data_IF_329838235529
#
_entry.id   IF_329838235529
#
_cell.length_a   1.000
_cell.length_b   1.000
_cell.length_c   1.000
_cell.angle_alpha   90.00
_cell.angle_beta   90.00
_cell.angle_gamma   90.00
#
_symmetry.space_group_name_H-M   'P 1'
#
loop_
_entity.id
_entity.type
_entity.pdbx_description
1 polymer ?
#
# COMPACT_ATOMS: atom_id res chain seq x y z
N UNK A 1 -15.36 24.53 -1.85
CA UNK A 1 -15.66 23.90 -1.95
C UNK A 1 -15.81 22.84 -0.98
N UNK A 2 -16.99 22.45 -0.75
CA UNK A 2 -18.00 21.50 0.35
C UNK A 2 -16.70 20.07 0.73
N UNK A 3 -16.01 20.26 1.41
CA UNK A 3 -15.32 18.64 1.84
C UNK A 3 -15.87 17.48 1.70
N UNK A 4 -17.00 17.22 1.96
CA UNK A 4 -18.05 15.83 1.90
C UNK A 4 -18.28 15.68 0.08
N UNK A 5 -18.56 16.88 -0.76
CA UNK A 5 -18.59 17.03 -1.86
C UNK A 5 -17.55 16.31 -2.75
N UNK A 6 -16.21 16.56 -2.27
CA UNK A 6 -15.16 16.36 -2.60
C UNK A 6 -14.98 14.63 -2.26
N UNK A 7 -15.63 14.22 -1.04
CA UNK A 7 -15.36 12.48 -0.70
C UNK A 7 -16.23 11.82 -1.48
N UNK A 8 -17.06 12.28 -2.13
CA UNK A 8 -18.05 12.46 -2.89
C UNK A 8 -17.96 11.54 -4.40
N UNK A 9 -17.45 12.59 -5.25
CA UNK A 9 -16.36 12.81 -5.53
C UNK A 9 -15.21 11.68 -5.89
N UNK A 10 -14.08 11.52 -5.15
CA UNK A 10 -13.40 10.96 -4.76
C UNK A 10 -13.69 9.04 -4.42
N UNK A 11 -14.83 8.68 -3.81
CA UNK A 11 -15.61 7.25 -4.13
C UNK A 11 -16.13 7.28 -4.96
N UNK A 12 -16.80 8.12 -6.35
CA UNK A 12 -17.17 7.86 -7.65
C UNK A 12 -16.03 7.60 -8.51
N UNK A 13 -14.79 8.39 -7.82
CA UNK A 13 -14.10 8.04 -8.96
C UNK A 13 -13.24 6.73 -8.52
N UNK A 14 -13.36 6.50 -7.49
CA UNK A 14 -12.51 5.20 -7.30
C UNK A 14 -13.47 3.81 -7.51
N UNK A 15 -14.69 3.91 -7.59
CA UNK A 15 -15.09 3.24 -7.90
C UNK A 15 -15.40 3.06 -9.41
N UNK A 16 -15.07 4.19 -10.13
CA UNK A 16 -15.20 4.12 -11.67
C UNK A 16 -14.07 3.66 -12.00
N UNK A 17 -12.90 3.76 -11.65
CA UNK A 17 -11.87 3.71 -11.96
C UNK A 17 -11.61 1.76 -11.52
N UNK A 18 -12.00 1.44 -10.87
CA UNK A 18 -11.91 0.12 -10.26
C UNK A 18 -13.03 -0.76 -11.26
N UNK A 19 -14.15 -0.57 -11.64
CA UNK A 19 -15.24 -0.86 -12.63
C UNK A 19 -14.24 -0.94 -13.70
N UNK A 20 -13.88 -0.03 -14.90
CA UNK A 20 -13.34 0.21 -15.34
C UNK A 20 -11.85 -0.91 -16.20
N UNK A 21 -10.74 -0.96 -14.68
CA UNK A 21 -10.02 -1.61 -14.92
C UNK A 21 -10.86 -3.47 -15.16
N UNK A 22 -10.94 -3.51 -14.73
CA UNK A 22 -12.63 -5.08 -14.78
C UNK A 22 -12.61 -5.24 -15.86
N UNK A 23 -13.35 -3.90 -16.30
CA UNK A 23 -14.15 -4.35 -17.54
C UNK A 23 -12.90 -4.30 -18.72
N UNK A 24 -12.25 -3.43 -18.67
CA UNK A 24 -10.99 -3.65 -19.71
C UNK A 24 -10.01 -4.96 -19.76
N UNK A 25 -10.30 -5.54 -18.73
CA UNK A 25 -9.58 -7.23 -18.61
C UNK A 25 -10.40 -8.00 -18.82
N UNK A 26 -11.78 -8.13 -18.77
CA UNK A 26 -12.98 -9.10 -19.29
C UNK A 26 -12.71 -8.98 -20.99
N UNK A 27 -12.92 -7.34 -21.42
CA UNK A 27 -12.46 -7.29 -22.96
C UNK A 27 -11.37 -7.76 -23.44
N UNK A 28 -9.98 -7.96 -23.02
CA UNK A 28 -8.79 -8.50 -23.22
C UNK A 28 -9.04 -10.22 -22.97
N UNK A 29 -9.81 -10.85 -21.95
CA UNK A 29 -9.54 -11.45 -22.02
C UNK A 29 -10.81 -12.85 -22.87
N UNK A 30 -11.81 -11.83 -23.51
CA UNK A 30 -12.37 -12.06 -24.35
C UNK A 30 -11.63 -12.29 -26.27
N UNK A 31 -10.85 -11.35 -25.90
CA UNK A 31 -9.31 -11.51 -27.05
C UNK A 31 -8.52 -12.26 -27.36
N UNK A 32 -8.45 -12.86 -26.17
CA UNK A 32 -6.78 -14.02 -25.98
C UNK A 32 -7.64 -15.05 -26.72
N UNK A 33 -7.03 -15.90 -27.52
CA UNK A 33 -7.43 -17.23 -28.83
C UNK A 33 -7.55 -18.46 -27.92
N UNK A 34 -8.73 -18.96 -28.84
CA UNK A 34 -9.86 -20.16 -27.78
C UNK A 34 -8.85 -20.68 -28.73
N UNK A 35 -7.57 -20.81 -29.07
CA UNK A 35 -7.12 -22.42 -29.07
C UNK A 35 -6.08 -23.14 -28.35
N UNK A 36 -5.64 -22.51 -27.33
CA UNK A 36 -4.83 -23.07 -25.91
C UNK A 36 -5.63 -23.87 -25.17
N UNK A 37 -6.03 -25.04 -25.20
CA UNK A 37 -7.05 -25.53 -24.41
C UNK A 37 -8.36 -25.30 -24.13
N UNK A 38 -9.72 -26.03 -24.82
CA UNK A 38 -11.13 -25.33 -24.60
C UNK A 38 -11.66 -25.28 -23.08
N UNK A 39 -11.21 -25.33 -22.34
CA UNK A 39 -11.70 -25.77 -20.88
C UNK A 39 -10.41 -24.04 -20.16
N UNK A 40 -9.37 -23.80 -19.99
CA UNK A 40 -8.84 -23.12 -18.94
C UNK A 40 -8.95 -21.74 -19.51
N UNK A 41 -9.08 -21.01 -20.78
CA UNK A 41 -9.43 -19.76 -21.32
C UNK A 41 -10.90 -19.59 -21.04
N UNK A 42 -12.02 -20.22 -21.27
CA UNK A 42 -13.57 -19.80 -20.82
C UNK A 42 -13.15 -19.90 -19.53
N UNK A 43 -12.16 -20.36 -18.71
CA UNK A 43 -12.93 -20.33 -17.13
C UNK A 43 -11.95 -18.55 -16.85
N UNK A 44 -11.67 -18.02 -17.72
CA UNK A 44 -10.35 -16.74 -17.65
C UNK A 44 -11.23 -16.48 -17.47
N UNK A 45 -11.70 -15.77 -19.02
CA UNK A 45 -12.88 -14.92 -19.31
C UNK A 45 -14.13 -15.24 -18.34
N UNK A 46 -14.71 -16.13 -18.09
CA UNK A 46 -15.74 -16.22 -17.04
C UNK A 46 -15.41 -15.43 -16.15
N UNK A 47 -14.57 -15.48 -15.45
CA UNK A 47 -14.12 -15.24 -13.98
C UNK A 47 -13.73 -13.72 -14.25
N UNK A 48 -12.78 -12.94 -15.44
CA UNK A 48 -13.00 -11.58 -15.77
C UNK A 48 -14.45 -10.80 -16.31
N UNK A 49 -15.09 -11.55 -16.66
CA UNK A 49 -16.34 -11.24 -16.82
C UNK A 49 -17.37 -10.83 -15.47
N UNK A 50 -17.04 -11.55 -15.02
CA UNK A 50 -18.05 -11.95 -13.32
C UNK A 50 -17.77 -10.79 -12.52
N UNK A 51 -15.74 -10.58 -12.49
CA UNK A 51 -15.72 -10.08 -11.54
C UNK A 51 -16.10 -8.47 -12.46
N UNK A 52 -16.22 -7.91 -13.89
CA UNK A 52 -16.64 -6.73 -14.58
C UNK A 52 -17.83 -6.72 -14.14
N UNK A 53 -18.74 -7.60 -13.83
CA UNK A 53 -20.18 -7.16 -13.86
C UNK A 53 -20.56 -6.94 -12.19
N UNK A 54 -19.96 -8.19 -11.47
CA UNK A 54 -19.90 -7.59 -9.61
C UNK A 54 -19.62 -6.49 -9.51
N UNK A 55 -18.74 -5.30 -10.25
CA UNK A 55 -18.76 -4.08 -9.54
C UNK A 55 -19.09 -3.04 -10.69
N UNK A 56 -18.95 -3.19 -12.14
CA UNK A 56 -19.14 -2.10 -12.78
C UNK A 56 -20.90 -1.98 -12.48
N UNK A 57 -21.52 -2.69 -12.26
CA UNK A 57 -23.13 -2.74 -12.16
C UNK A 57 -23.44 -1.74 -10.37
N UNK A 58 -22.89 -1.81 -9.33
CA UNK A 58 -23.03 -1.46 -8.20
C UNK A 58 -22.45 -0.21 -8.31
N UNK A 59 -21.64 -0.29 -8.83
CA UNK A 59 -20.74 1.43 -9.05
C UNK A 59 -21.05 2.28 -9.66
N UNK A 60 -22.30 1.69 -11.50
CA UNK A 60 -22.79 2.42 -12.08
C UNK A 60 -24.31 3.12 -11.21
N UNK A 61 -24.77 2.29 -10.43
CA UNK A 61 -26.18 2.59 -9.44
C UNK A 61 -25.71 3.47 -7.99
N UNK A 62 -24.57 3.28 -7.41
CA UNK A 62 -24.28 4.24 -6.27
C UNK A 62 -23.41 5.76 -6.96
N UNK A 63 -22.42 5.61 -8.22
CA UNK A 63 -22.62 6.99 -9.29
C UNK A 63 -23.48 7.77 -9.65
N UNK A 64 -24.39 6.95 -10.34
CA UNK A 64 -25.71 7.25 -10.48
C UNK A 64 -26.99 8.18 -9.72
N UNK A 65 -26.30 7.77 -8.19
CA UNK A 65 -27.37 8.08 -7.07
C UNK A 65 -26.17 9.84 -6.62
N UNK A 66 -25.02 9.18 -6.53
CA UNK A 66 -24.35 10.24 -5.92
C UNK A 66 -24.03 11.70 -7.00
N UNK A 67 -24.20 11.79 -8.25
CA UNK A 67 -24.61 12.22 -9.38
C UNK A 67 -25.55 13.80 -8.64
N UNK A 68 -26.74 12.99 -8.27
CA UNK A 68 -27.98 13.66 -8.20
C UNK A 68 -27.47 14.33 -6.92
N UNK A 69 -26.99 14.16 -6.05
CA UNK A 69 -26.76 14.49 -4.48
C UNK A 69 -25.60 15.58 -4.56
N UNK A 70 -24.67 15.03 -5.18
CA UNK A 70 -23.33 16.51 -5.77
C UNK A 70 -24.24 17.44 -6.47
N UNK A 71 -25.23 17.45 -7.35
CA UNK A 71 -25.48 18.58 -7.92
C UNK A 71 -26.70 18.99 -7.28
N UNK A 72 -26.86 18.18 -6.21
CA UNK A 72 -27.93 19.64 -5.09
C UNK A 72 -29.23 19.33 -5.80
N UNK A 73 -30.22 20.74 -5.52
CA UNK A 73 -31.32 20.92 -5.64
C UNK A 73 -31.91 20.55 -7.16
N UNK A 74 -30.85 20.95 -7.94
CA UNK A 74 -31.14 20.62 -9.53
C UNK A 74 -30.72 19.27 -10.28
N UNK A 75 -30.55 18.75 -9.44
CA UNK A 75 -30.15 17.04 -9.35
C UNK A 75 -31.48 16.54 -9.60
N UNK A 76 -32.62 17.27 -9.03
CA UNK A 76 -33.22 16.25 -8.31
C UNK A 76 -34.43 16.80 -9.47
N UNK A 77 -34.12 17.93 -10.41
CA UNK A 77 -35.10 18.28 -11.00
C UNK A 77 -34.93 17.81 -12.50
N UNK A 78 -36.19 17.73 -13.31
CA UNK A 78 -36.29 17.34 -15.09
C UNK A 78 -35.34 17.74 -16.11
N UNK A 79 -34.51 19.20 -15.48
CA UNK A 79 -34.06 20.16 -16.13
C UNK A 79 -32.49 19.54 -16.35
N UNK A 80 -32.05 18.73 -15.46
CA UNK A 80 -30.75 18.45 -15.08
C UNK A 80 -30.97 16.51 -16.13
N UNK A 81 -29.88 16.20 -16.56
CA UNK A 81 -29.89 15.00 -17.39
C UNK A 81 -29.79 13.71 -15.81
N UNK A 82 -29.17 14.29 -14.48
CA UNK A 82 -28.99 13.32 -13.62
C UNK A 82 -29.65 12.13 -13.57
N UNK A 83 -30.95 12.73 -13.54
CA UNK A 83 -32.19 11.47 -13.83
C UNK A 83 -32.00 10.42 -14.66
N UNK A 84 -31.75 10.51 -16.03
CA UNK A 84 -31.11 9.99 -17.09
C UNK A 84 -30.19 8.51 -16.71
N UNK A 85 -29.00 9.23 -16.04
CA UNK A 85 -28.29 8.49 -15.57
C UNK A 85 -28.83 6.94 -14.47
N UNK A 86 -29.45 7.67 -13.47
CA UNK A 86 -29.81 6.88 -12.48
C UNK A 86 -30.80 6.43 -13.29
N UNK A 87 -32.04 6.31 -14.24
CA UNK A 87 -32.51 5.39 -14.80
C UNK A 87 -32.15 4.27 -15.32
N UNK A 88 -31.39 4.50 -16.10
CA UNK A 88 -30.34 3.81 -17.00
C UNK A 88 -29.50 2.69 -15.84
N UNK A 89 -28.93 3.03 -14.88
CA UNK A 89 -28.06 2.41 -13.91
C UNK A 89 -29.14 1.60 -13.28
N UNK A 90 -30.65 2.00 -12.48
CA UNK A 90 -31.69 1.02 -11.98
C UNK A 90 -32.25 0.04 -13.21
N UNK A 91 -32.33 0.61 -14.46
CA UNK A 91 -32.88 -0.57 -15.16
C UNK A 91 -31.67 -1.92 -15.56
N UNK A 92 -30.22 -1.51 -15.65
CA UNK A 92 -29.11 -2.41 -15.99
C UNK A 92 -28.91 -3.47 -15.23
N UNK A 93 -29.22 -2.53 -13.89
CA UNK A 93 -28.45 -3.21 -12.70
C UNK A 93 -30.09 -4.37 -12.77
N UNK A 94 -30.83 -4.24 -12.41
CA UNK A 94 -32.07 -4.99 -12.56
C UNK A 94 -32.54 -6.30 -13.61
N UNK A 95 -31.58 -6.12 -14.62
CA UNK A 95 -31.35 -6.81 -15.75
C UNK A 95 -30.62 -7.49 -15.71
N UNK A 96 -29.00 -6.79 -15.61
CA UNK A 96 -28.23 -7.86 -15.96
C UNK A 96 -27.58 -8.53 -13.96
N UNK A 97 -28.17 -7.91 -13.17
CA UNK A 97 -27.90 -8.57 -11.33
C UNK A 97 -26.14 -8.64 -11.29
N UNK A 98 -25.71 -7.78 -10.42
CA UNK A 98 -24.43 -7.88 -9.74
C UNK A 98 -24.33 -9.36 -8.84
N UNK A 99 -25.56 -9.97 -8.12
CA UNK A 99 -25.25 -10.28 -6.99
C UNK A 99 -25.10 -12.28 -8.04
N UNK A 100 -25.41 -12.10 -8.69
CA UNK A 100 -25.01 -13.45 -9.28
C UNK A 100 -23.98 -13.90 -10.30
N UNK A 101 -23.38 -12.57 -10.80
CA UNK A 101 -22.04 -12.28 -10.91
C UNK A 101 -20.91 -12.55 -10.17
N UNK A 102 -21.42 -11.97 -8.65
CA UNK A 102 -20.67 -12.29 -7.34
C UNK A 102 -20.21 -13.81 -6.87
N UNK A 103 -21.66 -14.12 -6.94
CA UNK A 103 -21.82 -15.73 -6.83
C UNK A 103 -20.86 -16.44 -7.64
N UNK A 104 -21.06 -15.93 -8.86
CA UNK A 104 -19.82 -17.07 -10.36
C UNK A 104 -18.47 -16.70 -10.03
N UNK A 105 -17.67 -15.33 -9.38
CA UNK A 105 -16.19 -15.06 -9.02
C UNK A 105 -16.34 -15.65 -7.95
N UNK A 106 -17.01 -16.17 -6.72
CA UNK A 106 -16.93 -16.84 -5.80
C UNK A 106 -16.55 -18.55 -6.17
N UNK A 107 -17.68 -19.01 -6.78
CA UNK A 107 -17.66 -20.61 -7.46
C UNK A 107 -16.47 -20.58 -8.09
N UNK A 108 -15.78 -19.73 -8.96
CA UNK A 108 -14.74 -20.20 -10.26
C UNK A 108 -13.52 -20.06 -9.11
N UNK A 109 -13.37 -18.95 -8.58
CA UNK A 109 -12.08 -19.09 -7.59
C UNK A 109 -11.95 -19.95 -6.65
N UNK A 110 -13.42 -20.49 -6.21
CA UNK A 110 -13.04 -21.89 -4.83
C UNK A 110 -12.80 -23.12 -5.51
N UNK A 111 -13.14 -23.37 -7.13
CA UNK A 111 -12.29 -24.06 -8.25
C UNK A 111 -11.16 -24.29 -8.45
N UNK A 112 -10.59 -23.25 -7.72
CA UNK A 112 -9.31 -23.09 -8.27
C UNK A 112 -8.49 -21.83 -9.36
N UNK A 113 -9.38 -21.48 -10.21
CA UNK A 113 -9.64 -20.79 -11.01
C UNK A 113 -9.02 -19.89 -10.60
N UNK A 114 -7.54 -18.78 -11.27
CA UNK A 114 -6.93 -17.91 -11.21
C UNK A 114 -6.72 -16.72 -12.55
N UNK A 115 -7.06 -16.03 -12.42
CA UNK A 115 -6.85 -14.96 -13.52
C UNK A 115 -5.38 -14.69 -13.53
N UNK A 116 -4.80 -15.06 -14.55
CA UNK A 116 -3.59 -14.65 -15.20
C UNK A 116 -3.27 -13.73 -16.20
N UNK A 117 -2.88 -12.08 -15.04
CA UNK A 117 -2.53 -11.05 -15.92
C UNK A 117 -1.19 -11.06 -16.03
N UNK A 118 -1.05 -10.64 -17.91
CA UNK A 118 0.45 -10.71 -18.09
C UNK A 118 0.32 -9.06 -18.60
N UNK A 119 1.43 -8.11 -18.40
CA UNK A 119 1.81 -6.64 -19.03
C UNK A 119 2.18 -7.36 -20.67
N UNK A 120 1.61 -6.43 -21.68
CA UNK A 120 2.63 -6.44 -22.56
C UNK A 120 3.69 -5.91 -22.27
N UNK A 121 4.37 -6.71 -22.31
CA UNK A 121 6.29 -6.19 -22.35
C UNK A 121 6.58 -5.84 -23.47
N UNK A 122 7.38 -4.61 -23.81
CA UNK A 122 8.16 -3.99 -25.38
C UNK A 122 8.90 -5.62 -25.41
N UNK A 123 9.34 -5.37 -26.72
CA UNK A 123 10.55 -6.56 -27.52
C UNK A 123 11.97 -6.46 -26.47
N UNK A 124 12.40 -5.21 -26.24
CA UNK A 124 13.54 -5.23 -25.64
C UNK A 124 13.45 -6.12 -23.89
N UNK A 125 11.96 -6.08 -23.40
CA UNK A 125 11.79 -6.95 -22.20
C UNK A 125 12.31 -8.42 -22.26
N UNK A 126 12.26 -9.29 -23.20
CA UNK A 126 12.97 -10.37 -23.28
C UNK A 126 14.77 -10.55 -23.04
N UNK A 127 14.85 -9.69 -23.81
CA UNK A 127 16.81 -9.73 -23.65
C UNK A 127 16.74 -9.45 -22.32
N UNK A 128 16.31 -8.41 -21.41
CA UNK A 128 16.35 -8.21 -20.75
C UNK A 128 16.14 -9.43 -18.87
N UNK A 129 15.45 -9.73 -19.88
CA UNK A 129 14.42 -10.91 -19.20
C UNK A 129 15.64 -12.25 -18.94
N UNK A 130 16.03 -12.42 -20.11
CA UNK A 130 17.05 -13.30 -19.97
C UNK A 130 18.70 -12.30 -19.31
N UNK A 131 18.89 -11.91 -18.69
CA UNK A 131 19.76 -11.30 -18.24
C UNK A 131 19.30 -11.86 -16.99
N UNK A 132 18.16 -11.17 -16.33
CA UNK A 132 18.16 -10.96 -14.88
C UNK A 132 17.79 -12.83 -14.13
N UNK A 133 17.39 -13.53 -15.59
CA UNK A 133 17.00 -15.02 -15.34
C UNK A 133 18.43 -16.01 -14.89
N UNK A 134 19.72 -15.27 -15.43
CA UNK A 134 21.12 -15.86 -15.43
C UNK A 134 21.32 -15.40 -14.24
N UNK A 135 21.24 -14.27 -13.70
CA UNK A 135 21.75 -13.40 -12.18
C UNK A 135 20.82 -14.31 -11.88
N UNK A 136 19.78 -14.41 -11.26
CA UNK A 136 18.60 -14.83 -10.48
C UNK A 136 19.06 -16.19 -10.35
N UNK A 137 19.50 -17.40 -10.92
CA UNK A 137 19.75 -18.80 -10.81
C UNK A 137 21.32 -18.67 -10.54
N UNK A 138 22.17 -17.80 -10.74
CA UNK A 138 23.50 -17.48 -10.58
C UNK A 138 23.55 -17.40 -8.64
N UNK A 139 22.57 -16.45 -8.20
CA UNK A 139 22.73 -15.69 -7.10
C UNK A 139 21.60 -17.59 -5.90
N UNK A 140 20.83 -18.02 -6.69
CA UNK A 140 19.79 -19.05 -6.22
C UNK A 140 20.86 -20.35 -5.86
N UNK A 141 22.06 -20.32 -6.33
CA UNK A 141 22.88 -21.15 -6.51
C UNK A 141 24.18 -21.20 -5.17
N UNK A 142 24.03 -20.33 -4.56
CA UNK A 142 25.00 -19.74 -3.14
C UNK A 142 24.03 -19.55 -2.13
N UNK A 143 24.63 -19.91 -0.58
CA UNK A 143 24.14 -20.01 0.57
C UNK A 143 23.52 -18.28 0.74
N UNK A 144 22.76 -18.46 1.51
CA UNK A 144 21.76 -17.93 1.88
C UNK A 144 22.09 -16.33 1.96
N UNK A 145 23.40 -16.24 2.77
CA UNK A 145 24.40 -14.99 3.73
C UNK A 145 24.91 -14.66 2.09
N UNK A 146 25.65 -15.28 1.48
CA UNK A 146 26.42 -15.48 0.35
C UNK A 146 25.37 -14.22 -0.53
N UNK A 147 24.13 -14.73 -0.94
CA UNK A 147 22.87 -14.01 -1.59
C UNK A 147 22.54 -12.77 -0.93
N UNK A 148 22.96 -12.58 0.16
CA UNK A 148 22.00 -10.93 0.26
C UNK A 148 23.48 -10.11 -0.11
N UNK A 149 24.64 -10.49 0.02
CA UNK A 149 26.21 -9.94 0.08
C UNK A 149 25.92 -9.79 -1.96
N UNK A 150 25.62 -10.57 -2.64
CA UNK A 150 25.40 -10.12 -3.88
C UNK A 150 24.24 -9.30 -4.75
N UNK A 151 23.06 -10.06 -3.56
CA UNK A 151 22.16 -9.08 -3.66
C UNK A 151 22.27 -7.59 -3.57
N UNK A 152 23.04 -7.20 -2.55
CA UNK A 152 23.38 -5.96 -2.26
C UNK A 152 24.29 -5.24 -3.27
N UNK A 153 25.37 -6.01 -3.47
CA UNK A 153 26.45 -5.82 -4.75
C UNK A 153 26.17 -5.50 -6.19
N UNK A 154 25.22 -6.15 -6.48
CA UNK A 154 24.14 -6.25 -7.63
C UNK A 154 23.29 -5.03 -8.04
N UNK A 155 23.27 -4.49 -6.74
CA UNK A 155 21.76 -3.85 -6.77
C UNK A 155 20.41 -4.70 -6.71
N UNK A 156 20.13 -5.42 -6.99
CA UNK A 156 19.14 -6.31 -7.18
C UNK A 156 18.48 -6.34 -5.95
N UNK A 157 19.07 -6.25 -4.84
CA UNK A 157 18.05 -5.83 -3.19
C UNK A 157 17.06 -5.01 -3.65
N UNK A 158 17.04 -3.76 -3.57
CA UNK A 158 16.34 -2.76 -4.17
C UNK A 158 16.71 -2.20 -5.63
N UNK A 159 16.07 -2.64 -6.38
CA UNK A 159 16.65 -2.44 -7.64
C UNK A 159 15.88 -0.91 -8.19
N UNK A 160 14.74 -0.67 -7.39
CA UNK A 160 14.56 1.15 -7.95
C UNK A 160 15.26 1.76 -7.36
N UNK A 161 16.27 1.46 -6.42
CA UNK A 161 16.75 2.99 -5.71
C UNK A 161 18.18 3.23 -7.42
N UNK A 162 18.44 4.56 -6.55
CA UNK A 162 19.66 4.64 -7.55
C UNK A 162 20.48 3.95 -7.08
N UNK A 163 22.16 4.22 -8.56
CA UNK A 163 22.97 3.58 -8.24
C UNK A 163 24.27 4.20 -6.87
N UNK A 164 24.71 3.83 -6.73
CA UNK A 164 25.27 2.18 -6.59
C UNK A 164 24.25 1.26 -5.65
N UNK A 165 23.50 1.46 -4.81
CA UNK A 165 22.88 1.31 -3.89
C UNK A 165 21.36 0.56 -4.71
N UNK A 166 21.76 0.52 -5.78
CA UNK A 166 20.05 -0.19 -6.84
C UNK A 166 20.81 -0.36 -7.95
N UNK A 167 19.63 -0.32 -8.88
CA UNK A 167 19.76 -0.37 -10.46
C UNK A 167 19.55 1.32 -10.93
N UNK A 168 19.00 1.54 -10.27
CA UNK A 168 17.61 2.81 -11.35
C UNK A 168 16.78 2.17 -12.27
N UNK A 169 16.51 0.96 -11.89
CA UNK A 169 15.57 -0.15 -12.56
C UNK A 169 14.30 0.46 -12.79
N UNK A 170 14.01 0.85 -13.82
CA UNK A 170 12.45 1.43 -14.49
C UNK A 170 11.70 0.27 -14.07
N UNK A 171 10.30 0.71 -14.64
CA UNK A 171 9.00 -0.40 -13.81
C UNK A 171 9.26 -1.95 -15.21
N UNK A 172 9.86 -1.83 -15.84
CA UNK A 172 10.07 -3.11 -16.93
C UNK A 172 10.72 -3.93 -15.94
N UNK A 173 12.34 -3.58 -15.90
CA UNK A 173 13.12 -4.03 -14.64
C UNK A 173 12.34 -4.50 -13.58
N UNK A 174 11.93 -3.82 -13.04
CA UNK A 174 11.49 -4.01 -11.56
C UNK A 174 10.37 -5.18 -11.74
N UNK A 175 9.60 -5.14 -12.37
CA UNK A 175 8.55 -6.15 -12.62
C UNK A 175 8.95 -7.30 -13.03
N UNK A 176 10.32 -7.59 -14.19
CA UNK A 176 11.58 -8.83 -14.07
C UNK A 176 12.11 -9.27 -13.26
N UNK A 177 12.93 -8.15 -12.67
CA UNK A 177 13.20 -8.62 -11.41
C UNK A 177 12.23 -9.87 -10.49
N UNK A 178 10.99 -8.77 -10.16
CA UNK A 178 10.15 -9.52 -8.93
C UNK A 178 9.83 -11.37 -9.82
N UNK A 179 9.38 -11.24 -10.48
CA UNK A 179 9.20 -12.66 -11.59
C UNK A 179 10.13 -13.44 -11.63
N UNK A 180 11.53 -13.02 -12.09
CA UNK A 180 12.80 -14.46 -12.48
C UNK A 180 13.29 -14.43 -10.82
N UNK A 181 13.50 -13.45 -9.84
CA UNK A 181 14.27 -14.11 -8.63
C UNK A 181 13.29 -14.78 -7.86
N UNK A 182 11.32 -14.57 -7.94
CA UNK A 182 10.63 -15.26 -6.98
C UNK A 182 11.06 -16.73 -8.24
N UNK A 183 11.24 -16.98 -8.79
CA UNK A 183 10.67 -18.17 -10.48
C UNK A 183 12.35 -18.84 -10.05
N UNK A 184 13.37 -18.35 -9.63
CA UNK A 184 14.43 -19.21 -8.88
C UNK A 184 14.73 -19.20 -7.46
N UNK A 185 12.91 -18.80 -6.87
CA UNK A 185 13.42 -19.21 -5.60
C UNK A 185 14.11 -18.55 -3.96
N UNK A 186 14.92 -17.20 -5.30
CA UNK A 186 15.48 -15.91 -3.99
C UNK A 186 14.58 -15.57 -3.48
N UNK A 187 14.70 -15.12 -2.44
CA UNK A 187 13.91 -14.14 -1.46
C UNK A 187 14.72 -12.91 -1.21
N UNK A 188 14.24 -11.57 -1.92
CA UNK A 188 14.53 -10.32 -1.82
C UNK A 188 14.37 -10.33 -0.31
N UNK A 189 14.82 -9.48 0.64
CA UNK A 189 14.59 -8.73 1.93
C UNK A 189 13.44 -8.02 1.90
N UNK A 190 12.54 -7.96 2.52
CA UNK A 190 11.43 -7.17 3.01
C UNK A 190 12.46 -5.73 3.99
N UNK A 191 12.77 -4.65 4.09
CA UNK A 191 13.04 -3.42 4.50
C UNK A 191 12.29 -2.53 5.33
N UNK A 192 10.64 -2.75 5.10
CA UNK A 192 9.85 -1.99 5.41
C UNK A 192 10.16 -0.48 5.31
N UNK A 193 10.05 -0.03 6.71
CA UNK A 193 10.29 1.42 6.93
C UNK A 193 11.66 1.72 6.74
N UNK A 194 12.48 0.78 7.60
CA UNK A 194 14.02 0.88 6.83
C UNK A 194 14.19 1.78 5.34
N UNK A 195 13.78 0.68 4.21
CA UNK A 195 13.31 0.71 2.59
C UNK A 195 13.26 2.15 2.64
N UNK A 196 12.25 2.64 2.62
CA UNK A 196 11.29 4.15 2.68
C UNK A 196 12.78 4.87 3.15
N UNK A 197 12.96 5.19 4.85
CA UNK A 197 14.06 6.00 5.05
C UNK A 197 15.31 5.80 4.48
N UNK A 198 16.25 5.19 4.49
CA UNK A 198 16.94 4.65 3.26
C UNK A 198 16.88 5.35 2.16
N UNK A 199 16.26 4.83 1.50
CA UNK A 199 15.88 5.70 0.30
C UNK A 199 15.86 7.33 0.29
N UNK A 200 15.10 7.89 1.28
CA UNK A 200 15.52 9.72 1.41
C UNK A 200 16.43 9.90 1.93
N UNK A 201 17.23 8.96 2.48
CA UNK A 201 18.88 9.08 2.86
C UNK A 201 19.60 9.54 1.66
N UNK A 202 19.66 8.64 1.25
CA UNK A 202 20.14 8.40 -0.13
C UNK A 202 20.27 9.71 -1.22
N UNK A 203 18.31 9.96 -1.45
CA UNK A 203 18.08 11.20 -1.93
C UNK A 203 18.46 12.80 -1.11
N UNK A 204 18.38 12.84 -0.05
CA UNK A 204 18.66 14.13 0.64
C UNK A 204 20.19 14.17 1.40
N UNK A 205 20.28 12.91 1.71
CA UNK A 205 21.75 13.11 2.75
C UNK A 205 22.61 13.62 2.10
N UNK A 206 23.84 13.53 3.36
CA UNK A 206 25.13 14.07 2.80
C UNK A 206 26.29 12.87 2.02
N UNK A 207 26.77 12.55 1.35
CA UNK A 207 27.86 11.46 1.33
C UNK A 207 28.25 10.84 1.91
N UNK A 208 29.03 11.64 3.59
CA UNK A 208 28.88 10.44 4.66
C UNK A 208 28.27 10.21 5.31
N UNK A 209 26.85 10.69 5.59
CA UNK A 209 25.67 9.84 5.71
C UNK A 209 24.88 8.96 5.04
N UNK A 210 25.36 9.15 3.53
CA UNK A 210 25.48 7.88 3.22
C UNK A 210 26.51 6.38 3.20
N UNK A 211 27.72 6.66 3.41
CA UNK A 211 28.74 5.99 3.40
C UNK A 211 28.85 5.29 5.20
N UNK A 212 27.84 6.16 5.79
CA UNK A 212 28.00 5.76 6.92
C UNK A 212 26.55 4.51 7.20
N UNK A 213 25.78 4.73 6.74
CA UNK A 213 24.16 4.20 7.31
C UNK A 213 23.72 3.81 6.03
N UNK A 214 24.13 3.43 4.75
CA UNK A 214 23.34 2.85 3.77
C UNK A 214 23.29 1.37 3.83
N UNK A 215 24.68 0.60 3.71
CA UNK A 215 25.22 -0.65 3.60
C UNK A 215 25.06 -1.34 5.19
N UNK A 216 24.48 -0.56 6.15
CA UNK A 216 24.43 -1.13 7.31
C UNK A 216 23.35 -1.49 7.52
N UNK A 217 22.18 -0.75 6.49
CA UNK A 217 20.62 -0.74 6.86
C UNK A 217 20.69 -2.12 5.50
N UNK A 218 21.15 -2.02 4.85
CA UNK A 218 20.77 -3.34 3.49
C UNK A 218 21.22 -4.58 4.52
N UNK A 219 22.19 -4.80 4.81
CA UNK A 219 22.74 -5.87 5.99
C UNK A 219 22.12 -6.20 6.64
N UNK A 220 20.81 -5.03 7.23
CA UNK A 220 19.70 -5.41 8.23
C UNK A 220 20.83 -5.42 10.03
N UNK A 221 22.14 -4.66 9.75
CA UNK A 221 22.88 -4.78 11.06
C UNK A 221 22.24 -3.33 11.88
N UNK A 222 21.78 -1.95 10.73
CA UNK A 222 21.09 -1.41 11.60
C UNK A 222 19.34 -1.12 11.00
N UNK A 223 18.40 -1.47 12.27
CA UNK A 223 17.10 -0.86 11.52
C UNK A 223 16.65 0.14 11.89
N UNK A 224 15.85 1.15 11.08
CA UNK A 224 15.49 2.33 11.26
C UNK A 224 14.16 2.64 11.62
N UNK A 225 13.33 3.28 12.42
CA UNK A 225 12.23 4.05 11.83
C UNK A 225 11.89 4.97 11.75
N UNK A 226 10.91 5.67 11.58
CA UNK A 226 10.74 6.77 11.19
C UNK A 226 9.56 7.83 12.81
N UNK A 227 9.92 8.63 12.70
CA UNK A 227 9.90 9.66 14.63
C UNK A 227 9.15 10.34 13.16
N UNK A 228 7.57 10.96 13.13
CA UNK A 228 7.21 12.20 12.44
C UNK A 228 6.08 12.66 13.32
N UNK A 229 4.67 11.49 13.64
CA UNK A 229 3.86 11.60 14.47
C UNK A 229 4.15 12.20 15.67
N UNK A 230 3.45 12.89 15.92
CA UNK A 230 3.45 13.32 17.66
C UNK A 230 1.91 13.85 18.04
N UNK A 231 1.65 13.73 19.92
CA UNK A 231 0.09 13.45 20.18
C UNK A 231 -0.43 14.30 19.28
N UNK A 232 -0.12 15.66 19.19
CA UNK A 232 -0.49 16.76 18.34
C UNK A 232 -0.83 17.21 17.10
N UNK A 233 -0.37 16.28 16.74
CA UNK A 233 0.24 16.51 14.90
C UNK A 233 0.37 15.06 14.03
N UNK A 234 -1.30 14.49 13.68
CA UNK A 234 -0.97 13.42 13.09
C UNK A 234 -1.08 14.08 10.99
N UNK A 235 -2.31 13.89 11.14
CA UNK A 235 -2.51 13.92 9.52
C UNK A 235 -1.63 15.75 9.42
N UNK A 236 -1.79 16.91 10.16
CA UNK A 236 -1.23 17.61 9.86
C UNK A 236 0.55 17.48 10.58
N UNK A 237 1.18 16.92 9.37
CA UNK A 237 2.24 16.37 9.84
C UNK A 237 3.52 17.55 9.92
N UNK A 238 3.33 18.60 9.45
CA UNK A 238 4.32 19.91 9.82
C UNK A 238 3.90 20.53 10.62
N UNK A 239 2.62 20.37 11.30
CA UNK A 239 2.41 20.94 13.41
C UNK A 239 3.08 20.34 14.00
N UNK A 240 4.71 19.67 14.07
CA UNK A 240 5.49 19.12 14.96
C UNK A 240 6.04 20.10 15.82
N UNK A 241 6.06 20.07 17.28
CA UNK A 241 6.43 20.82 18.31
C UNK A 241 7.65 20.46 19.10
N UNK A 242 8.80 18.86 18.72
CA UNK A 242 9.48 18.57 19.24
C UNK A 242 10.46 19.35 18.79
N UNK A 243 10.85 19.65 19.80
CA UNK A 243 12.25 21.34 19.91
C UNK A 243 13.56 20.79 19.94
N UNK A 244 14.06 21.78 18.64
CA UNK A 244 15.43 21.46 18.65
C UNK A 244 16.04 22.78 18.83
N UNK A 245 16.84 22.99 19.81
CA UNK A 245 17.83 23.99 20.22
C UNK A 245 18.99 23.78 19.86
N UNK A 246 19.56 25.06 19.35
CA UNK A 246 21.18 25.04 18.99
C UNK A 246 21.83 25.18 19.97
N UNK A 247 23.05 24.27 20.29
CA UNK A 247 24.04 24.16 20.78
C UNK A 247 25.53 24.16 20.38
N UNK A 248 26.47 24.28 20.58
CA UNK A 248 28.01 23.93 20.00
C UNK A 248 28.14 22.33 19.67
N UNK A 249 28.42 22.37 18.51
CA UNK A 249 28.22 21.38 17.44
C UNK A 249 26.97 20.79 17.27
N UNK A 250 25.95 21.17 17.38
CA UNK A 250 24.66 20.12 17.33
C UNK A 250 23.55 21.23 17.90
N UNK A 251 22.71 20.20 18.41
CA UNK A 251 21.22 20.48 18.86
C UNK A 251 21.05 19.77 19.45
N UNK A 252 20.13 20.75 21.10
CA UNK A 252 19.51 19.36 22.00
C UNK A 252 17.82 19.39 21.83
N UNK A 253 17.60 18.15 21.48
CA UNK A 253 16.27 17.57 21.38
C UNK A 253 15.55 17.58 22.51
N UNK A 254 14.18 18.06 22.51
CA UNK A 254 13.13 17.82 24.00
C UNK A 254 11.66 17.84 23.20
N UNK A 255 11.31 16.53 23.61
CA UNK A 255 9.44 16.92 22.95
C UNK A 255 9.01 14.76 23.19
N UNK A 256 8.26 14.76 22.22
CA UNK A 256 7.46 13.47 22.38
C UNK A 256 6.68 12.64 20.80
N UNK A 257 7.70 11.51 20.17
CA UNK A 257 6.76 10.89 19.13
C UNK A 257 5.67 9.99 19.23
N UNK A 258 4.70 9.63 18.53
CA UNK A 258 3.80 8.52 18.62
C UNK A 258 3.98 7.74 17.55
N UNK A 259 3.26 6.53 17.91
CA UNK A 259 2.83 5.69 16.57
C UNK A 259 3.77 5.50 16.12
N UNK A 260 5.23 5.55 16.37
CA UNK A 260 6.70 5.01 15.78
C UNK A 260 6.47 3.42 15.69
N UNK A 261 6.55 2.79 14.83
CA UNK A 261 6.58 1.40 14.63
C UNK A 261 7.97 0.92 14.63
N UNK A 262 7.99 -0.28 15.75
CA UNK A 262 8.96 -0.96 15.46
C UNK A 262 10.66 0.08 16.79
N UNK A 263 9.96 0.97 16.90
CA UNK A 263 10.94 1.93 17.97
C UNK A 263 11.38 0.96 18.99
N UNK A 264 10.99 0.22 19.47
CA UNK A 264 11.71 -0.03 21.03
C UNK A 264 12.87 -1.56 20.19
N UNK A 265 13.33 -1.64 18.47
CA UNK A 265 14.17 -2.29 18.38
C UNK A 265 14.77 -1.54 17.58
N UNK A 266 14.59 -0.24 16.83
CA UNK A 266 15.51 0.09 16.00
C UNK A 266 16.31 0.49 16.62
N UNK A 267 17.37 0.53 15.80
CA UNK A 267 18.99 0.91 16.15
C UNK A 267 19.00 2.97 16.09
N UNK A 268 18.22 3.15 14.95
CA UNK A 268 18.52 4.66 14.25
C UNK A 268 16.85 4.99 14.15
N UNK A 269 16.48 6.49 13.69
CA UNK A 269 15.08 6.84 13.57
C UNK A 269 15.58 8.18 12.86
N UNK A 270 14.84 8.15 11.65
CA UNK A 270 14.61 9.48 11.11
C UNK A 270 13.41 10.58 11.83
N UNK A 271 13.87 11.54 11.97
CA UNK A 271 12.87 12.28 12.90
C UNK A 271 12.99 13.84 12.03
N UNK A 272 11.45 14.36 12.30
CA UNK A 272 11.13 15.93 12.37
C UNK A 272 11.41 16.42 13.77
N UNK A 273 11.38 17.22 13.63
CA UNK A 273 11.87 18.48 14.58
C UNK A 273 11.91 20.26 14.44
N UNK A 274 11.13 20.74 15.45
CA UNK A 274 11.02 22.23 15.37
C UNK A 274 12.39 22.77 15.49
N UNK A 275 12.48 23.35 14.38
CA UNK A 275 14.26 24.51 14.81
C UNK A 275 13.98 26.14 15.16
N UNK A 276 12.97 26.09 14.47
CA UNK A 276 12.11 27.97 14.04
C UNK A 276 10.49 27.67 14.48
N UNK A 277 10.37 28.30 15.13
CA UNK A 277 9.05 28.86 15.92
C UNK A 277 8.28 29.84 15.37
N UNK A 278 8.78 31.20 15.12
CA UNK A 278 8.80 32.62 14.39
C UNK A 278 8.08 32.42 12.95
N UNK A 279 8.68 31.17 12.39
CA UNK A 279 8.08 31.19 10.60
C UNK A 279 6.93 30.05 10.56
N UNK A 280 6.32 30.53 9.62
CA UNK A 280 5.39 29.39 8.61
C UNK A 280 5.49 27.98 9.42
N UNK A 281 4.92 27.28 9.67
CA UNK A 281 4.73 25.58 10.11
C UNK A 281 5.70 24.95 9.12
N UNK A 282 5.81 24.76 8.09
CA UNK A 282 6.50 24.20 6.95
C UNK A 282 8.22 24.82 6.78
N UNK A 283 8.55 26.23 7.23
CA UNK A 283 9.85 26.52 7.33
C UNK A 283 10.69 26.51 8.35
N UNK A 284 10.45 26.43 9.34
CA UNK A 284 10.72 26.04 10.67
C UNK A 284 11.04 24.86 10.88
N UNK A 285 10.90 23.54 9.92
CA UNK A 285 11.08 22.02 10.47
C UNK A 285 12.53 21.85 10.07
N UNK A 286 13.50 20.67 10.67
CA UNK A 286 14.72 20.51 10.18
C UNK A 286 14.68 18.92 10.77
N UNK A 287 15.13 17.56 9.52
CA UNK A 287 15.40 16.44 9.80
C UNK A 287 16.55 16.57 10.33
N UNK A 288 16.35 15.07 11.42
CA UNK A 288 17.64 14.83 12.04
C UNK A 288 17.70 13.34 11.77
N UNK A 289 18.62 12.65 12.09
CA UNK A 289 18.98 11.09 12.41
C UNK A 289 19.13 11.03 14.05
N UNK A 290 18.53 10.21 14.42
CA UNK A 290 18.80 9.99 16.04
C UNK A 290 19.13 8.77 16.40
N UNK A 291 20.37 8.59 17.32
CA UNK A 291 20.51 7.17 17.96
C UNK A 291 19.11 6.88 19.00
N UNK A 292 18.94 5.56 18.88
CA UNK A 292 17.63 5.13 19.61
C UNK A 292 18.18 4.89 20.88
N UNK A 293 19.36 4.68 21.27
CA UNK A 293 20.44 4.43 22.61
C UNK A 293 20.99 5.96 23.07
N UNK A 294 20.72 6.60 22.17
CA UNK A 294 21.14 7.67 23.12
C UNK A 294 20.73 8.21 24.56
N UNK A 295 21.37 8.79 25.35
CA UNK A 295 20.88 9.24 26.65
C UNK A 295 20.31 10.25 26.39
N UNK A 296 18.88 9.82 26.98
CA UNK A 296 17.63 10.70 26.72
C UNK A 296 16.83 10.33 25.91
N UNK A 297 17.15 8.87 25.31
CA UNK A 297 15.95 8.49 24.36
C UNK A 297 15.17 7.23 25.35
N UNK A 298 14.07 7.74 25.30
CA UNK A 298 12.76 6.45 25.98
C UNK A 298 11.95 6.15 24.87
N UNK A 299 11.90 4.64 24.97
CA UNK A 299 10.67 3.92 24.27
C UNK A 299 9.64 3.38 24.91
N UNK A 300 8.44 3.73 24.79
CA UNK A 300 7.51 2.93 25.32
C UNK A 300 6.90 2.23 24.78
N UNK A 301 6.43 0.88 24.41
CA UNK A 301 5.02 0.01 23.48
C UNK A 301 3.87 0.62 23.63
N UNK A 302 3.29 0.96 23.32
CA UNK A 302 1.69 1.27 23.04
C UNK A 302 0.83 0.26 23.00
N UNK A 303 0.05 -0.54 24.03
CA UNK A 303 -0.50 -2.02 23.47
C UNK A 303 -1.75 -1.43 22.46
N UNK A 304 -2.28 -2.22 21.65
CA UNK A 304 -2.79 -2.06 20.97
C UNK A 304 -4.15 -2.91 20.60
N UNK A 305 -5.16 -2.88 20.00
CA UNK A 305 -6.39 -3.38 20.19
C UNK A 305 -6.65 -4.44 19.73
N UNK A 306 -5.76 -4.81 18.88
CA UNK A 306 -4.82 -6.90 18.52
C UNK A 306 -4.20 -7.20 18.90
N UNK A 307 -3.97 -6.21 20.62
CA UNK A 307 -3.30 -7.22 21.40
C UNK A 307 -1.72 -6.99 21.26
N UNK A 308 -1.47 -6.62 20.21
CA UNK A 308 0.07 -6.01 19.90
C UNK A 308 0.64 -4.86 20.42
N UNK A 309 2.05 -4.53 20.13
CA UNK A 309 2.61 -3.24 20.86
C UNK A 309 3.96 -2.93 19.43
N UNK A 310 3.40 -3.28 18.48
CA UNK A 310 4.14 -2.54 17.54
C UNK A 310 4.41 -1.20 17.27
N UNK A 311 3.73 -0.55 17.65
CA UNK A 311 3.78 1.11 17.87
C UNK A 311 4.32 1.61 19.09
N UNK A 312 5.04 2.69 19.22
CA UNK A 312 5.60 3.45 20.01
C UNK A 312 5.26 4.67 20.46
N UNK A 313 5.39 5.31 21.49
CA UNK A 313 5.96 6.44 22.35
C UNK A 313 7.19 6.93 22.41
N UNK A 314 7.84 7.86 21.89
CA UNK A 314 9.57 7.82 21.76
C UNK A 314 9.37 9.24 22.43
N UNK A 315 9.98 9.12 24.13
CA UNK A 315 10.51 10.47 24.65
C UNK A 315 11.75 11.10 24.06
N UNK A 316 11.75 12.77 24.09
CA UNK A 316 13.56 12.78 23.86
C UNK A 316 13.62 13.94 25.38
N UNK A 317 14.18 13.47 26.04
CA UNK A 317 14.99 14.39 27.26
C UNK A 317 16.91 14.80 26.88
N UNK A 318 16.34 16.19 26.34
CA UNK A 318 17.84 16.81 26.20
C UNK A 318 18.47 15.94 25.35
N UNK A 319 18.01 15.39 24.79
CA UNK A 319 19.15 14.59 23.40
C UNK A 319 20.26 15.33 22.54
N UNK A 320 21.11 15.18 22.82
CA UNK A 320 22.21 15.75 21.60
C UNK A 320 22.50 14.97 20.56
N UNK A 321 22.37 15.90 19.03
CA UNK A 321 22.33 15.36 18.09
C UNK A 321 23.84 16.23 17.21
N UNK A 322 24.61 15.67 16.74
CA UNK A 322 25.28 16.45 16.38
C UNK A 322 25.35 17.14 14.95
N UNK A 323 26.08 17.75 14.49
CA UNK A 323 25.33 18.56 12.79
C UNK A 323 25.79 17.86 12.07
N UNK A 324 26.26 16.60 11.36
CA UNK A 324 26.73 15.93 10.48
C UNK A 324 25.66 15.34 10.74
N UNK A 325 24.61 14.60 12.14
CA UNK A 325 23.05 14.15 11.31
C UNK A 325 22.04 14.17 11.35
N UNK A 326 22.03 15.88 10.78
CA UNK A 326 21.12 17.08 10.41
C UNK A 326 21.00 16.36 8.59
N UNK A 327 19.59 16.05 8.14
CA UNK A 327 19.41 15.91 6.69
C UNK A 327 19.07 16.81 6.28
N UNK A 328 19.76 17.04 5.27
CA UNK A 328 19.51 18.21 4.08
C UNK A 328 19.95 19.19 5.24
N UNK A 329 19.59 20.94 4.44
CA UNK A 329 19.68 21.97 5.45
C UNK A 329 18.52 22.46 6.61
N UNK A 330 19.04 22.39 7.74
CA UNK A 330 17.94 23.47 8.90
C UNK A 330 17.13 24.00 8.00
N UNK A 331 15.90 24.19 8.83
CA UNK A 331 14.64 24.81 8.48
C UNK A 331 14.33 24.22 7.25
N UNK A 332 14.98 23.18 6.09
CA UNK A 332 14.13 22.99 5.16
C UNK A 332 14.29 21.22 5.46
N UNK A 333 13.63 21.05 6.56
CA UNK A 333 13.21 19.39 6.99
C UNK A 333 12.24 19.61 6.19
N UNK A 334 11.18 20.36 5.89
CA UNK A 334 9.73 19.95 5.02
C UNK A 334 10.43 18.96 3.90
N UNK A 335 10.94 19.66 3.06
CA UNK A 335 11.35 18.86 2.15
C UNK A 335 11.92 17.65 2.13
N UNK A 336 12.63 17.52 3.04
CA UNK A 336 12.96 15.87 3.05
C UNK A 336 12.25 15.03 3.88
N UNK A 337 11.10 15.50 4.50
CA UNK A 337 9.43 14.70 5.14
C UNK A 337 9.00 14.71 3.89
N UNK A 338 8.79 15.03 3.08
CA UNK A 338 7.99 14.84 1.83
C UNK A 338 8.38 13.95 1.02
N UNK A 339 9.92 13.59 0.56
CA UNK A 339 10.53 12.64 0.36
C UNK A 339 10.53 11.15 0.84
N UNK A 340 10.30 11.49 2.14
CA UNK A 340 10.15 10.44 3.02
C UNK A 340 8.76 9.78 2.91
N UNK A 341 7.94 10.76 2.76
CA UNK A 341 6.20 10.43 3.07
C UNK A 341 5.93 9.98 1.47
N UNK A 342 6.44 10.81 0.51
CA UNK A 342 6.58 9.91 -1.21
C UNK A 342 6.98 8.57 -1.33
N UNK A 343 8.39 8.29 -0.22
CA UNK A 343 8.80 7.11 -0.55
C UNK A 343 7.96 5.69 0.14
N UNK A 344 7.03 6.45 1.15
CA UNK A 344 6.51 5.13 2.12
C UNK A 344 4.99 5.00 1.90
N UNK A 345 4.70 5.93 0.21
CA UNK A 345 3.20 5.36 -0.21
C UNK A 345 3.90 4.82 -1.01
N UNK A 346 4.69 4.97 -1.89
CA UNK A 346 4.91 3.67 -2.76
C UNK A 346 5.28 2.77 -2.32
N UNK A 347 6.00 2.35 -1.26
CA UNK A 347 6.43 0.91 -0.38
C UNK A 347 4.97 0.41 -0.17
N UNK A 348 4.38 1.25 0.46
CA UNK A 348 2.66 0.77 1.26
C UNK A 348 2.33 0.19 -0.06
N UNK A 349 1.99 1.31 -1.20
CA UNK A 349 0.81 1.16 -2.22
C UNK A 349 1.47 0.27 -3.38
N UNK A 350 2.57 -0.12 -3.48
CA UNK A 350 3.45 -0.86 -4.69
C UNK A 350 3.41 -2.16 -4.45
N UNK A 351 2.61 -2.72 -2.76
CA UNK A 351 3.18 -4.29 -2.11
C UNK A 351 2.67 -5.18 -3.12
N UNK A 352 3.58 -5.67 -3.88
CA UNK A 352 3.50 -7.20 -4.67
C UNK A 352 3.13 -8.45 -3.48
N UNK A 353 3.43 -7.99 -2.47
CA UNK A 353 3.97 -8.71 -1.07
C UNK A 353 1.94 -8.70 -0.53
N UNK A 354 0.97 -10.04 -1.38
CA UNK A 354 0.46 -10.95 -0.07
C UNK A 354 -1.31 -10.49 -0.29
N UNK A 355 -1.66 -9.80 -1.51
CA UNK A 355 -3.42 -9.90 -1.18
C UNK A 355 -3.64 -11.38 -1.22
N UNK A 356 -2.66 -12.31 -2.01
CA UNK A 356 -3.56 -13.45 -2.65
C UNK A 356 -3.76 -14.48 -1.06
N UNK A 357 -2.69 -14.31 0.01
CA UNK A 357 -3.20 -15.08 1.05
C UNK A 357 -4.54 -14.84 1.90
N UNK A 358 -4.59 -13.71 1.93
CA UNK A 358 -6.30 -13.68 2.50
C UNK A 358 -7.32 -13.88 1.88
N UNK A 359 -7.17 -13.81 0.39
CA UNK A 359 -8.36 -13.82 -0.73
C UNK A 359 -8.54 -15.52 -0.62
N UNK A 360 -7.74 -16.31 -0.28
CA UNK A 360 -7.41 -17.90 0.06
C UNK A 360 -8.28 -18.24 1.11
N UNK A 361 -8.22 -17.19 2.11
CA UNK A 361 -8.18 -17.71 3.60
C UNK A 361 -10.14 -17.47 3.71
N UNK A 362 -10.31 -16.44 2.64
CA UNK A 362 -12.02 -16.33 3.08
C UNK A 362 -13.01 -17.23 2.39
N UNK A 363 -12.29 -17.60 0.99
CA UNK A 363 -12.82 -18.83 0.29
C UNK A 363 -13.06 -19.69 1.25
N UNK A 364 -11.75 -20.39 2.27
CA UNK A 364 -11.95 -21.56 2.85
C UNK A 364 -12.76 -21.36 4.16
N UNK A 365 -13.02 -19.70 4.81
CA UNK A 365 -14.12 -19.62 5.94
C UNK A 365 -15.17 -19.83 4.93
N UNK A 366 -15.81 -19.42 4.28
CA UNK A 366 -16.97 -19.27 3.73
C UNK A 366 -17.19 -20.60 2.91
N UNK A 367 -16.56 -21.50 2.54
CA UNK A 367 -16.78 -23.15 2.22
C UNK A 367 -16.54 -23.82 3.66
N UNK A 368 -16.51 -23.88 4.85
CA UNK A 368 -16.16 -24.15 6.30
C UNK A 368 -17.63 -23.57 6.77
N UNK A 369 -17.93 -22.57 6.63
CA UNK A 369 -18.92 -21.71 7.78
C UNK A 369 -19.97 -20.92 6.82
N UNK A 370 -20.28 -21.38 5.64
CA UNK A 370 -21.04 -20.05 5.01
C UNK A 370 -22.36 -20.13 4.96
N UNK A 371 -22.67 -21.00 5.97
CA UNK A 371 -24.29 -21.31 6.35
C UNK A 371 -24.44 -19.88 7.52
N UNK A 372 -23.86 -19.42 8.38
CA UNK A 372 -23.67 -18.46 9.27
C UNK A 372 -23.87 -17.28 8.92
N UNK A 373 -23.42 -16.85 7.51
CA UNK A 373 -23.92 -15.38 6.78
C UNK A 373 -24.49 -15.71 5.65
N UNK A 374 -25.88 -15.06 5.68
CA UNK A 374 -26.82 -15.22 4.54
C UNK A 374 -26.25 -14.63 3.54
N UNK A 375 -25.82 -15.16 1.96
CA UNK A 375 -25.22 -14.11 1.21
C UNK A 375 -23.53 -14.43 1.21
N UNK A 376 -23.19 -15.63 1.86
CA UNK A 376 -22.02 -15.45 1.83
C UNK A 376 -21.23 -15.62 0.77
N UNK A 377 -21.41 -16.25 0.08
CA UNK A 377 -20.94 -16.28 -1.72
C UNK A 377 -21.28 -15.10 -2.56
N UNK A 378 -22.35 -14.56 -2.51
CA UNK A 378 -22.27 -12.78 -2.95
C UNK A 378 -21.08 -12.04 -1.96
N UNK A 379 -20.94 -12.02 -1.40
CA UNK A 379 -20.35 -11.24 -0.51
C UNK A 379 -18.79 -11.33 -0.14
N UNK A 380 -18.21 -12.57 -0.25
CA UNK A 380 -17.32 -13.21 -0.66
C UNK A 380 -16.48 -12.91 -2.25
N UNK A 381 -17.87 -13.37 -3.15
CA UNK A 381 -17.42 -13.20 -4.85
C UNK A 381 -16.91 -11.49 -4.89
N UNK A 382 -17.86 -10.60 -4.12
CA UNK A 382 -17.75 -8.95 -4.08
C UNK A 382 -16.26 -8.48 -4.01
N UNK A 383 -15.91 -9.18 -2.64
CA UNK A 383 -14.57 -8.96 -2.02
C UNK A 383 -13.41 -9.39 -2.80
N UNK A 384 -13.39 -10.98 -3.87
CA UNK A 384 -12.80 -11.13 -4.53
C UNK A 384 -12.46 -10.40 -6.21
N UNK A 385 -13.75 -10.06 -6.25
CA UNK A 385 -13.85 -8.99 -7.53
C UNK A 385 -13.15 -7.87 -7.18
N UNK A 386 -13.35 -7.15 -5.84
CA UNK A 386 -12.57 -6.21 -5.57
C UNK A 386 -10.50 -6.40 -5.67
N UNK A 387 -10.13 -7.54 -4.90
CA UNK A 387 -9.17 -7.80 -5.00
C UNK A 387 -8.46 -7.90 -6.50
N UNK A 388 -9.53 -8.33 -7.19
CA UNK A 388 -8.95 -8.29 -8.61
C UNK A 388 -8.63 -6.92 -9.13
N UNK A 389 -9.86 -6.06 -8.67
CA UNK A 389 -9.52 -4.78 -8.81
C UNK A 389 -8.48 -4.18 -9.15
N UNK A 390 -7.90 -4.29 -7.70
CA UNK A 390 -6.35 -3.50 -6.77
C UNK A 390 -5.48 -4.04 -7.87
N UNK A 391 -5.40 -5.70 -7.94
CA UNK A 391 -4.40 -6.08 -8.71
C UNK A 391 -4.55 -5.22 -10.06
N UNK A 392 -5.55 -5.32 -10.73
CA UNK A 392 -5.27 -4.73 -12.00
C UNK A 392 -4.93 -3.30 -12.03
N UNK A 393 -5.28 -2.23 -11.15
CA UNK A 393 -5.03 -1.24 -10.94
C UNK A 393 -3.47 -1.02 -10.35
N UNK A 394 -2.89 -1.98 -9.74
CA UNK A 394 -1.46 -1.67 -9.95
C UNK A 394 -0.64 -1.98 -11.01
N UNK A 395 -1.48 -3.09 -11.79
CA UNK A 395 -1.02 -3.50 -13.16
C UNK A 395 -1.18 -2.20 -14.55
N UNK A 396 -1.92 -1.60 -14.49
CA UNK A 396 -2.06 -0.26 -15.18
C UNK A 396 -1.61 1.07 -14.59
N UNK A 397 -0.57 1.07 -13.05
CA UNK A 397 0.08 1.79 -12.70
C UNK A 397 1.25 1.52 -13.24
N UNK A 398 1.51 0.53 -13.09
CA UNK A 398 3.12 -0.53 -13.87
C UNK A 398 3.11 -0.26 -15.17
N UNK A 399 1.93 -0.43 -15.99
CA UNK A 399 2.33 -0.19 -17.94
C UNK A 399 2.18 1.45 -17.77
N UNK A 400 1.53 2.25 -17.32
CA UNK A 400 1.62 3.61 -17.31
C UNK A 400 2.92 4.38 -16.88
N UNK A 401 3.92 4.01 -16.28
CA UNK A 401 4.99 4.08 -15.78
C UNK A 401 6.13 3.39 -16.92
N UNK A 402 5.83 2.43 -17.41
CA UNK A 402 7.05 1.72 -18.46
C UNK A 402 6.86 2.74 -20.14
N UNK A 403 5.43 3.30 -19.83
CA UNK A 403 5.00 4.79 -20.78
C UNK A 403 6.06 5.73 -20.79
N UNK A 404 6.47 5.90 -19.61
CA UNK A 404 7.18 7.17 -19.01
C UNK A 404 6.16 8.10 -18.59
N UNK A 405 5.16 7.98 -18.09
CA UNK A 405 3.93 8.73 -17.38
C UNK A 405 4.36 8.83 -15.70
N UNK A 406 4.79 10.13 -14.66
CA UNK A 406 4.77 10.56 -14.13
C UNK A 406 3.87 9.65 -12.77
N UNK A 407 3.85 10.04 -11.50
CA UNK A 407 2.95 9.64 -10.70
C UNK A 407 2.07 10.44 -10.83
N UNK A 408 0.72 9.49 -10.83
CA UNK A 408 -0.92 10.06 -11.11
C UNK A 408 -1.20 10.45 -9.60
N UNK A 409 -2.72 10.00 -9.37
CA UNK A 409 -3.20 10.01 -8.45
C UNK A 409 -3.94 8.32 -8.29
N UNK A 410 -3.07 7.53 -8.97
CA UNK A 410 -3.46 6.37 -8.72
C UNK A 410 -2.77 5.86 -7.50
N UNK A 411 -1.86 6.27 -7.08
CA UNK A 411 -1.69 5.90 -5.68
C UNK A 411 -2.60 6.26 -4.39
N UNK A 412 -3.36 6.92 -4.73
CA UNK A 412 -4.30 7.51 -3.67
C UNK A 412 -5.32 6.27 -3.50
N UNK A 413 -5.73 6.07 -4.59
CA UNK A 413 -6.90 5.08 -5.28
C UNK A 413 -7.10 4.05 -4.91
N UNK A 414 -5.80 3.69 -5.17
CA UNK A 414 -5.38 1.98 -4.42
C UNK A 414 -5.20 1.97 -3.06
N UNK A 415 -4.34 3.09 -2.51
CA UNK A 415 -5.06 3.23 -0.99
C UNK A 415 -6.06 2.94 -0.18
N UNK A 416 -6.79 3.72 -0.65
CA UNK A 416 -8.18 4.34 -0.21
C UNK A 416 -9.08 2.76 -0.12
N UNK A 417 -8.76 1.99 -1.38
CA UNK A 417 -9.27 0.70 -2.00
C UNK A 417 -8.99 -0.64 -1.29
N UNK A 418 -7.38 -0.43 -1.04
CA UNK A 418 -6.93 -1.39 0.03
C UNK A 418 -7.17 -1.56 1.40
N UNK A 419 -7.37 0.10 2.23
CA UNK A 419 -7.46 -0.01 3.28
C UNK A 419 -9.38 -0.47 3.39
N UNK A 420 -10.62 0.08 2.21
CA UNK A 420 -11.34 -0.72 2.80
C UNK A 420 -11.82 -2.12 2.74
N UNK A 421 -10.77 -2.70 1.36
CA UNK A 421 -10.56 -4.05 0.86
C UNK A 421 -10.35 -4.77 2.45
N UNK A 422 -9.12 -4.08 3.41
CA UNK A 422 -8.99 -5.17 4.75
C UNK A 422 -9.73 -4.84 5.82
N UNK A 423 -10.96 -3.60 5.63
CA UNK A 423 -11.87 -3.41 6.78
C UNK A 423 -12.91 -4.71 6.26
N UNK A 424 -13.46 -4.40 4.67
CA UNK A 424 -14.22 -5.96 4.46
C UNK A 424 -14.03 -7.48 4.57
N UNK A 425 -12.23 -7.35 4.24
CA UNK A 425 -11.92 -8.81 4.98
C UNK A 425 -12.28 -9.03 6.27
N UNK A 426 -12.13 -8.25 7.21
CA UNK A 426 -11.88 -8.42 8.96
C UNK A 426 -13.27 -8.17 9.22
N UNK A 427 -14.38 -7.85 8.48
CA UNK A 427 -16.00 -8.28 8.79
C UNK A 427 -16.04 -9.44 7.99
N UNK A 428 -15.98 -10.09 6.95
CA UNK A 428 -16.46 -11.18 6.32
C UNK A 428 -15.88 -11.96 7.36
N UNK A 429 -14.70 -12.06 7.71
CA UNK A 429 -14.25 -13.41 8.38
C UNK A 429 -14.91 -13.14 10.05
N UNK A 430 -14.95 -11.76 10.83
CA UNK A 430 -16.09 -11.67 11.81
C UNK A 430 -17.11 -12.82 11.38
N UNK A 431 -18.04 -12.69 10.64
CA UNK A 431 -19.33 -12.69 10.31
C UNK A 431 -19.27 -14.19 10.04
N UNK A 432 -18.30 -15.01 9.36
CA UNK A 432 -18.21 -16.28 9.15
C UNK A 432 -17.67 -17.03 10.37
N UNK A 433 -16.95 -16.57 11.09
CA UNK A 433 -16.46 -17.48 12.36
C UNK A 433 -17.23 -17.13 13.34
N UNK A 434 -18.36 -15.95 13.63
CA UNK A 434 -19.13 -15.97 14.35
C UNK A 434 -18.79 -15.86 15.83
N UNK A 435 -19.40 -16.90 16.95
CA UNK A 435 -19.24 -16.83 18.30
C UNK A 435 -17.54 -16.84 18.64
N UNK A 436 -17.32 -17.63 17.83
CA UNK A 436 -15.66 -18.04 18.03
C UNK A 436 -14.19 -17.07 17.99
N UNK A 437 -15.03 -15.90 17.93
CA UNK A 437 -14.62 -14.29 17.77
C UNK A 437 -13.68 -14.15 19.18
N UNK A 438 -14.57 -15.02 20.25
CA UNK A 438 -14.44 -14.75 21.83
C UNK A 438 -13.39 -15.46 22.18
N UNK A 439 -12.77 -16.36 21.21
CA UNK A 439 -11.70 -17.74 21.40
C UNK A 439 -10.27 -16.49 21.17
N UNK A 440 -9.51 -17.17 22.22
CA UNK A 440 -7.43 -16.31 22.37
C UNK A 440 -7.11 -17.56 20.87
N UNK A 441 -7.67 -18.25 20.53
CA UNK A 441 -6.68 -19.43 19.51
C UNK A 441 -7.46 -19.40 18.20
N UNK A 442 -6.99 -20.31 17.41
CA UNK A 442 -7.33 -20.69 15.79
C UNK A 442 -7.68 -19.44 15.26
N UNK A 443 -9.26 -20.14 14.18
CA UNK A 443 -9.60 -18.92 13.52
C UNK A 443 -10.12 -17.87 13.97
N UNK A 444 -10.86 -17.93 15.12
CA UNK A 444 -11.63 -16.78 15.69
C UNK A 444 -10.62 -15.73 16.13
N UNK A 445 -9.25 -16.46 16.82
CA UNK A 445 -8.41 -15.14 16.85
C UNK A 445 -7.62 -14.51 15.56
N UNK A 446 -7.42 -15.42 15.01
CA UNK A 446 -7.30 -15.22 13.27
C UNK A 446 -8.46 -13.61 12.79
N UNK A 447 -9.37 -13.96 12.82
CA UNK A 447 -10.37 -13.24 12.12
C UNK A 447 -10.68 -11.77 13.33
N UNK A 448 -10.81 -12.29 14.74
CA UNK A 448 -10.50 -11.12 15.65
C UNK A 448 -9.19 -10.25 15.27
N UNK A 449 -8.05 -10.65 15.29
CA UNK A 449 -6.80 -9.87 14.74
C UNK A 449 -7.24 -9.31 12.92
N UNK A 450 -7.72 -9.50 12.42
CA UNK A 450 -7.91 -9.01 10.95
C UNK A 450 -8.93 -7.63 11.36
N UNK A 451 -10.02 -7.74 11.81
CA UNK A 451 -11.20 -7.42 11.58
C UNK A 451 -10.43 -5.87 12.92
N UNK A 452 -9.86 -6.05 13.28
CA UNK A 452 -9.32 -4.72 14.69
C UNK A 452 -8.16 -4.26 13.96
N UNK A 453 -6.86 -5.30 13.50
CA UNK A 453 -6.04 -4.39 12.63
C UNK A 453 -6.11 -3.68 11.30
N UNK A 454 -7.18 -4.01 10.66
CA UNK A 454 -7.84 -3.26 9.87
C UNK A 454 -7.89 -1.60 10.25
N UNK A 455 -8.48 -1.26 10.98
CA UNK A 455 -8.92 -0.11 11.39
C UNK A 455 -7.31 0.91 11.14
N UNK A 456 -6.21 0.50 11.49
CA UNK A 456 -4.70 0.39 12.03
C UNK A 456 -4.67 1.11 9.94
N UNK A 457 -4.95 0.25 8.85
CA UNK A 457 -4.88 0.42 7.65
C UNK A 457 -5.67 1.39 7.16
N UNK A 458 -6.52 2.12 7.48
CA UNK A 458 -7.60 3.00 7.15
C UNK A 458 -6.85 4.49 7.50
N UNK A 459 -6.01 4.60 8.71
CA UNK A 459 -5.32 5.82 9.37
C UNK A 459 -3.55 5.81 9.30
N UNK A 460 -2.96 4.62 8.77
CA UNK A 460 -1.01 4.71 8.11
C UNK A 460 -1.23 5.27 6.92
N UNK A 461 0.05 5.83 6.27
CA UNK A 461 -0.18 6.48 5.32
C UNK A 461 -1.02 8.05 4.89
N UNK A 462 -1.78 8.33 5.80
CA UNK A 462 -2.83 9.58 5.76
C UNK A 462 -3.79 8.97 5.81
N UNK A 463 -4.95 8.81 6.42
CA UNK A 463 -6.02 8.56 6.94
C UNK A 463 -6.80 8.58 5.57
N UNK A 464 -8.13 7.72 5.62
CA UNK A 464 -8.84 7.64 4.44
C UNK A 464 -9.48 9.19 3.53
N UNK A 465 -9.87 9.76 4.63
CA UNK A 465 -10.42 11.12 4.83
C UNK A 465 -9.46 11.62 4.59
N UNK A 466 -8.02 11.75 4.45
CA UNK A 466 -7.04 12.64 3.84
C UNK A 466 -6.56 12.30 2.34
N UNK A 467 -6.88 10.87 1.67
CA UNK A 467 -7.15 10.05 0.54
C UNK A 467 -7.60 10.55 -0.22
N UNK A 468 -9.11 11.04 0.30
CA UNK A 468 -10.23 11.50 -0.34
C UNK A 468 -9.69 13.01 -0.98
#
# INVERSE_FOLDING_TARGET
TFQAVKHHCADMLVAAESAVACVWDAARAAGEDPGAGAGEDEDQFRLAAAAAAALALPAYLRNAELNIQVHGGIGFTWEHDAHLHLRRALTVNAVLGGDGAATDVFGLTARGVVRANSLDLPPEAEALRGEITAEAQRIAALDEKTQLDELIATGYVMSHWPKPWGRAAGAVEQLLVEEEFAAAGVKRPDYGITGWVILTLIQCGTPSQIERFVEKALRKDEIWCQLFSEPSAGSDAAAVKTRATRVDGGWRISGQKVWTSGAHYARRGLATVRTDFEVPKHAGITMVIIDMKAPGVEVRPLRQITGGSEFNEVFFNDVFIPDEDVVGEPNAGWTVARATLGNERVSIGGGAGGIAPASAWLVQLAQAHGDRMAGADVRVGRFLADDHALRLLNLRRAARSIEGAGPGPEGNITKLKLAEHFQEQGAIAAALVGPELALEGGEGALAARAAMGARGMAMAGGTSEVAR
#
